data_IF_902415690933
#
_entry.id   IF_902415690933
#
_cell.length_a   1.000
_cell.length_b   1.000
_cell.length_c   1.000
_cell.angle_alpha   90.00
_cell.angle_beta   90.00
_cell.angle_gamma   90.00
#
_symmetry.space_group_name_H-M   'P 1'
#
loop_
_entity.id
_entity.type
_entity.pdbx_description
1 polymer ?
#
# COMPACT_ATOMS: atom_id res chain seq x y z
N UNK A 1 48.95 10.11 9.40
CA UNK A 1 47.54 9.50 9.38
C UNK A 1 46.42 10.56 8.99
N UNK A 2 45.45 10.02 8.07
CA UNK A 2 44.77 10.74 7.69
C UNK A 2 43.57 10.37 8.92
N UNK A 3 42.69 11.32 9.81
CA UNK A 3 41.48 11.04 10.51
C UNK A 3 40.79 10.56 9.38
N UNK A 4 40.19 9.44 9.45
CA UNK A 4 39.17 9.34 8.75
C UNK A 4 37.89 9.98 9.03
N UNK A 5 37.72 11.07 8.67
CA UNK A 5 36.50 11.39 8.88
C UNK A 5 35.65 11.00 8.90
N UNK A 6 35.09 10.69 10.08
CA UNK A 6 33.69 9.36 9.95
C UNK A 6 32.56 10.44 10.05
N UNK A 7 32.16 11.05 8.97
CA UNK A 7 31.16 11.52 8.60
C UNK A 7 29.80 10.85 8.09
N UNK A 8 28.08 11.23 8.53
CA UNK A 8 26.99 10.16 8.07
C UNK A 8 26.23 11.08 7.11
N UNK A 9 25.10 10.20 6.49
CA UNK A 9 24.18 10.87 5.66
C UNK A 9 23.19 10.03 6.41
N UNK A 10 21.81 11.23 6.65
CA UNK A 10 20.93 10.86 6.68
C UNK A 10 19.33 11.17 6.35
N UNK A 11 18.31 10.50 5.95
CA UNK A 11 17.16 10.84 5.10
C UNK A 11 15.85 11.04 5.64
N UNK A 12 15.45 12.27 5.91
CA UNK A 12 13.89 12.48 6.54
C UNK A 12 13.14 12.22 5.75
N UNK A 13 11.81 11.78 5.96
CA UNK A 13 11.62 10.49 6.66
C UNK A 13 12.79 9.48 6.36
N UNK A 14 12.49 8.43 7.50
CA UNK A 14 13.44 7.30 7.36
C UNK A 14 12.41 6.06 7.07
N UNK A 15 11.19 6.06 6.52
CA UNK A 15 10.07 5.60 5.84
C UNK A 15 9.34 6.21 5.27
N UNK A 16 9.10 6.11 4.23
CA UNK A 16 7.94 6.88 2.87
C UNK A 16 7.04 5.97 2.66
N UNK A 17 5.68 6.55 3.32
CA UNK A 17 4.21 5.90 2.78
C UNK A 17 3.70 6.89 1.93
N UNK A 18 3.36 6.76 0.89
CA UNK A 18 2.58 7.71 0.36
C UNK A 18 1.38 7.35 -0.78
N UNK A 19 -0.13 8.31 -0.06
CA UNK A 19 -1.11 8.07 -0.96
C UNK A 19 -0.78 8.54 -2.36
N UNK A 20 -1.37 7.55 -3.51
CA UNK A 20 -1.27 7.53 -4.57
C UNK A 20 -1.42 9.10 -5.50
N UNK A 21 -0.37 9.76 -6.05
CA UNK A 21 -0.58 10.65 -6.93
C UNK A 21 -0.07 11.76 -5.86
N UNK A 22 0.09 11.61 -4.61
CA UNK A 22 0.52 13.03 -3.36
C UNK A 22 1.90 13.03 -3.72
N UNK A 23 1.95 14.20 -3.32
CA UNK A 23 3.84 14.60 -3.58
C UNK A 23 4.59 14.47 -1.99
N UNK A 24 5.51 13.66 -1.80
CA UNK A 24 6.13 13.69 -0.59
C UNK A 24 7.80 14.65 -0.66
N UNK A 25 7.44 15.10 1.03
CA UNK A 25 8.74 15.80 0.76
C UNK A 25 10.07 15.50 2.10
N UNK A 26 11.19 15.27 1.29
CA UNK A 26 12.39 14.65 1.38
C UNK A 26 13.63 15.82 2.43
N UNK A 27 14.25 15.13 3.06
CA UNK A 27 15.75 16.24 3.68
C UNK A 27 16.58 15.29 3.86
N UNK A 28 17.57 15.47 3.01
CA UNK A 28 18.75 14.79 3.26
C UNK A 28 19.54 15.41 4.21
N UNK A 29 20.27 14.78 4.90
CA UNK A 29 21.81 15.52 6.18
C UNK A 29 22.38 14.70 6.17
N UNK A 30 23.42 15.69 6.30
CA UNK A 30 24.90 15.04 6.79
C UNK A 30 25.50 15.90 8.00
N UNK A 31 26.17 14.94 8.87
CA UNK A 31 27.57 15.75 9.86
C UNK A 31 29.03 16.44 9.13
N UNK A 32 28.94 15.98 7.98
CA UNK A 32 30.10 17.05 7.61
C UNK A 32 30.03 18.15 7.44
N UNK A 33 30.90 18.55 8.09
CA UNK A 33 30.71 20.57 8.40
C UNK A 33 30.34 21.30 7.11
N UNK A 34 32.03 20.73 6.00
CA UNK A 34 32.12 21.58 4.43
C UNK A 34 31.73 20.52 3.37
N UNK A 35 30.57 20.12 2.90
CA UNK A 35 30.14 19.34 2.16
C UNK A 35 30.29 19.95 1.14
N UNK A 36 31.14 18.81 0.22
CA UNK A 36 30.95 19.24 -1.60
C UNK A 36 29.87 18.84 -2.10
N UNK A 37 30.50 18.14 -3.29
CA UNK A 37 28.74 17.65 -3.92
C UNK A 37 28.06 16.64 -3.30
N UNK A 38 26.58 17.37 -3.37
CA UNK A 38 25.31 16.32 -3.00
C UNK A 38 24.56 16.24 -2.98
N UNK A 39 23.26 15.57 -3.25
CA UNK A 39 21.68 15.82 -3.84
C UNK A 39 21.32 14.33 -4.07
N UNK A 40 20.29 14.21 -4.59
CA UNK A 40 19.39 12.74 -4.97
C UNK A 40 19.16 12.31 -5.51
N UNK A 41 18.87 11.01 -6.02
CA UNK A 41 19.09 10.53 -7.05
C UNK A 41 17.74 9.38 -7.16
N UNK A 42 16.74 9.67 -8.19
CA UNK A 42 15.67 9.19 -8.07
C UNK A 42 14.70 8.85 -9.11
N UNK A 43 13.93 8.31 -10.08
CA UNK A 43 13.12 8.46 -11.06
C UNK A 43 12.13 9.59 -11.31
N UNK A 44 12.04 9.97 -9.47
CA UNK A 44 10.31 10.31 -9.43
C UNK A 44 10.98 11.98 -9.78
N UNK A 45 10.21 12.51 -10.61
CA UNK A 45 10.22 14.33 -10.54
C UNK A 45 10.35 14.80 -9.35
N UNK A 46 11.09 15.83 -9.47
CA UNK A 46 11.88 16.30 -7.86
C UNK A 46 12.18 17.76 -8.21
N UNK A 47 12.09 18.33 -7.25
CA UNK A 47 11.99 20.06 -7.00
C UNK A 47 12.94 20.16 -5.81
N UNK A 48 14.17 21.06 -5.78
CA UNK A 48 15.17 21.68 -4.86
C UNK A 48 14.10 22.37 -3.94
N UNK A 49 13.80 22.24 -2.81
CA UNK A 49 12.87 23.75 -2.31
C UNK A 49 13.81 24.48 -1.70
N UNK A 50 14.83 23.62 -0.62
CA UNK A 50 15.06 24.79 0.36
C UNK A 50 16.43 23.63 0.37
N UNK A 51 17.63 24.46 1.03
CA UNK A 51 18.89 24.19 1.23
C UNK A 51 20.01 24.59 2.78
N UNK A 52 20.47 24.28 3.16
CA UNK A 52 21.52 24.60 4.12
C UNK A 52 22.86 24.31 3.88
N UNK A 53 23.68 24.01 4.68
CA UNK A 53 25.08 23.69 4.77
C UNK A 53 25.23 22.56 4.41
N UNK A 54 24.77 21.78 5.34
CA UNK A 54 24.74 20.15 5.99
C UNK A 54 23.50 19.33 5.59
N UNK A 55 22.13 20.35 4.49
CA UNK A 55 21.37 19.80 4.67
C UNK A 55 20.51 20.11 3.02
N UNK A 56 19.96 19.51 2.68
CA UNK A 56 19.03 19.98 1.61
C UNK A 56 17.64 19.38 1.26
N UNK A 57 16.62 20.02 1.13
CA UNK A 57 14.89 19.42 0.82
C UNK A 57 14.90 19.65 -0.31
N UNK A 58 14.14 18.63 -1.08
CA UNK A 58 13.64 18.29 -1.78
C UNK A 58 11.67 17.67 -1.72
N UNK A 59 10.79 18.34 -2.75
CA UNK A 59 9.52 18.02 -2.76
C UNK A 59 9.70 17.31 -4.45
N UNK A 60 9.53 15.24 -4.03
CA UNK A 60 9.05 14.75 -5.16
C UNK A 60 7.62 14.83 -5.50
N UNK A 61 7.30 15.01 -6.69
CA UNK A 61 6.16 15.77 -7.12
C UNK A 61 5.04 14.13 -7.44
N UNK A 62 3.83 14.18 -7.66
CA UNK A 62 2.82 13.62 -8.13
C UNK A 62 3.56 11.46 -8.42
N UNK A 63 4.06 11.18 -7.02
CA UNK A 63 4.03 9.84 -6.68
C UNK A 63 3.15 8.89 -6.90
N UNK A 64 3.56 8.31 -8.29
CA UNK A 64 2.59 7.24 -8.18
C UNK A 64 2.83 5.70 -8.31
N UNK A 65 4.10 5.19 -8.44
CA UNK A 65 4.69 4.39 -8.18
C UNK A 65 5.77 4.02 -7.26
N UNK A 66 6.07 2.58 -6.68
CA UNK A 66 7.28 2.30 -5.35
C UNK A 66 8.49 2.80 -6.35
N UNK A 67 9.40 3.80 -5.42
CA UNK A 67 10.71 4.15 -6.20
C UNK A 67 12.02 3.74 -4.48
N UNK A 68 12.84 3.86 -4.82
CA UNK A 68 13.81 4.19 -4.15
C UNK A 68 14.71 4.99 -4.61
N UNK A 69 14.85 6.38 -3.33
CA UNK A 69 15.63 7.50 -3.64
C UNK A 69 16.82 7.31 -2.70
N UNK A 70 17.81 7.60 -3.38
CA UNK A 70 19.31 7.62 -2.35
C UNK A 70 19.94 9.33 -2.52
N UNK A 71 19.92 10.08 -1.28
CA UNK A 71 20.68 10.72 -0.78
C UNK A 71 21.98 10.33 -0.85
N UNK A 72 22.92 11.34 -1.65
CA UNK A 72 24.33 11.36 -1.18
C UNK A 72 25.23 12.95 -0.61
N UNK A 73 26.24 12.85 0.21
CA UNK A 73 27.23 13.76 -0.14
C UNK A 73 28.75 13.41 0.08
N UNK A 74 29.17 14.10 -0.60
CA UNK A 74 30.80 14.12 -0.41
C UNK A 74 31.34 14.92 0.51
N UNK A 75 32.50 14.03 1.16
CA UNK A 75 33.13 15.05 2.10
C UNK A 75 34.67 14.83 2.13
N UNK A 76 35.25 16.05 1.62
CA UNK A 76 36.71 15.91 2.05
C UNK A 76 37.24 14.51 0.96
N UNK A 77 36.82 14.53 -0.17
CA UNK A 77 36.91 13.52 -1.28
C UNK A 77 36.08 12.22 -0.90
N UNK A 78 35.17 12.01 -0.25
CA UNK A 78 34.67 10.61 0.41
C UNK A 78 33.63 11.05 0.05
N UNK A 79 32.55 10.03 -0.91
CA UNK A 79 30.95 10.16 -0.95
C UNK A 79 30.84 9.16 -0.47
N UNK A 80 29.44 9.64 0.93
CA UNK A 80 28.27 8.56 1.19
C UNK A 80 27.25 8.90 0.92
N UNK A 81 26.20 7.11 0.95
CA UNK A 81 24.81 7.55 0.38
C UNK A 81 23.95 7.15 2.02
N UNK A 82 23.01 6.84 1.65
CA UNK A 82 21.65 6.66 2.35
C UNK A 82 20.45 6.64 1.44
N UNK A 83 19.56 5.41 1.42
CA UNK A 83 18.56 4.88 0.27
C UNK A 83 17.10 5.37 1.34
N UNK A 84 16.10 5.92 0.75
CA UNK A 84 14.78 6.02 1.06
C UNK A 84 13.88 4.81 0.58
N UNK A 85 13.51 4.26 0.83
CA UNK A 85 12.49 3.31 -0.08
C UNK A 85 11.08 3.84 0.21
N UNK A 86 10.45 4.07 -0.79
CA UNK A 86 8.96 4.97 -0.90
C UNK A 86 7.88 3.96 -1.64
N UNK A 87 7.01 3.46 -0.64
CA UNK A 87 6.02 2.94 -0.93
C UNK A 87 4.83 3.74 -1.00
N UNK A 88 4.30 3.40 -2.37
CA UNK A 88 2.92 4.02 -2.86
C UNK A 88 1.70 2.94 -2.66
N UNK A 89 0.82 3.61 -1.75
CA UNK A 89 -0.44 3.10 -1.05
C UNK A 89 -1.81 3.77 -1.70
N UNK A 90 -2.75 2.92 -2.16
CA UNK A 90 -4.30 3.30 -2.21
C UNK A 90 -5.34 2.32 -1.26
N UNK A 91 -5.98 3.07 -0.29
CA UNK A 91 -6.82 2.43 0.27
C UNK A 91 -8.27 1.96 -0.48
N UNK A 92 -8.38 0.59 0.03
CA UNK A 92 -9.88 0.28 -0.87
C UNK A 92 -10.87 1.06 -0.33
N UNK A 93 -11.47 2.35 -1.29
CA UNK A 93 -12.33 3.19 -1.33
C UNK A 93 -13.72 2.03 -1.82
N UNK A 94 -13.42 1.45 -2.31
CA UNK A 94 -15.05 0.69 -2.86
C UNK A 94 -14.41 -1.18 -2.83
N UNK A 95 -15.47 -1.54 -2.12
CA UNK A 95 -15.45 -3.27 -1.98
C UNK A 95 -16.89 -3.40 -2.81
N UNK A 96 -16.99 -4.96 -3.73
CA UNK A 96 -18.37 -4.80 -4.62
C UNK A 96 -18.33 -6.72 -4.21
N UNK A 97 -19.70 -6.51 -3.77
CA UNK A 97 -20.16 -8.41 -3.65
C UNK A 97 -20.84 -8.53 -4.17
N UNK A 98 -20.71 -9.48 -5.39
CA UNK A 98 -22.07 -9.88 -6.10
C UNK A 98 -22.39 -11.26 -5.64
N UNK A 99 -23.65 -12.14 -5.89
CA UNK A 99 -24.18 -13.06 -5.48
C UNK A 99 -24.52 -13.29 -7.03
N UNK A 100 -24.40 -14.65 -7.63
CA UNK A 100 -24.99 -15.21 -9.23
C UNK A 100 -25.15 -17.02 -8.70
N UNK A 101 -26.60 -16.90 -9.23
CA UNK A 101 -27.46 -15.76 -9.49
C UNK A 101 -27.95 -15.75 -8.82
N UNK A 102 -29.28 -14.25 -9.04
CA UNK A 102 -29.44 -13.36 -7.74
C UNK A 102 -30.60 -14.01 -7.07
N UNK A 103 -31.02 -15.67 -7.45
CA UNK A 103 -31.79 -16.10 -6.99
C UNK A 103 -31.66 -17.92 -7.46
N UNK A 104 -31.75 -18.67 -6.40
CA UNK A 104 -30.56 -20.13 -6.63
C UNK A 104 -32.23 -21.13 -5.83
N UNK A 105 -32.07 -22.16 -6.78
CA UNK A 105 -32.83 -23.44 -6.30
C UNK A 105 -32.21 -24.00 -4.44
N UNK A 106 -33.20 -24.36 -4.28
CA UNK A 106 -32.79 -25.39 -2.69
C UNK A 106 -31.64 -26.22 -3.25
N UNK A 107 -30.52 -26.25 -2.66
CA UNK A 107 -29.61 -27.35 -2.69
C UNK A 107 -28.66 -27.14 -3.59
N UNK A 108 -28.40 -26.10 -4.79
CA UNK A 108 -27.82 -25.88 -5.73
C UNK A 108 -26.97 -25.17 -5.31
N UNK A 109 -25.64 -24.63 -5.74
CA UNK A 109 -24.55 -24.12 -5.72
C UNK A 109 -24.69 -22.61 -6.25
N UNK A 110 -24.13 -21.50 -5.34
CA UNK A 110 -24.44 -20.00 -6.08
C UNK A 110 -23.34 -19.38 -6.03
N UNK A 111 -22.52 -18.14 -5.98
CA UNK A 111 -21.11 -17.77 -6.71
C UNK A 111 -21.35 -16.77 -5.80
N UNK A 112 -20.51 -16.64 -4.99
CA UNK A 112 -20.15 -15.51 -4.05
C UNK A 112 -19.46 -14.58 -4.39
N UNK A 113 -19.19 -13.13 -4.92
CA UNK A 113 -17.85 -13.07 -5.99
C UNK A 113 -17.62 -11.63 -4.81
N UNK A 114 -16.33 -11.37 -4.44
CA UNK A 114 -16.22 -10.14 -3.73
C UNK A 114 -14.66 -9.51 -4.66
N UNK A 115 -14.62 -8.42 -5.20
CA UNK A 115 -13.61 -7.47 -6.08
C UNK A 115 -13.54 -6.12 -5.57
N UNK A 116 -12.64 -5.60 -5.49
CA UNK A 116 -12.13 -4.39 -4.79
C UNK A 116 -10.90 -3.55 -6.21
N UNK A 117 -11.70 -2.82 -7.17
CA UNK A 117 -11.20 -2.40 -8.56
C UNK A 117 -9.87 -1.69 -8.03
N UNK A 118 -9.45 -1.54 -7.25
CA UNK A 118 -8.42 -0.18 -6.84
C UNK A 118 -8.05 -0.38 -5.35
N UNK A 119 -7.08 -1.17 -5.05
CA UNK A 119 -6.10 -1.38 -3.88
C UNK A 119 -4.71 -1.61 -4.02
N UNK A 120 -3.66 -0.77 -3.54
CA UNK A 120 -2.21 -1.32 -3.40
C UNK A 120 -2.16 -0.72 -2.15
N UNK A 121 -0.57 -1.74 -1.37
CA UNK A 121 -0.22 -2.81 -2.14
C UNK A 121 -0.72 -3.57 -1.61
N UNK A 122 -1.09 -5.09 -2.95
CA UNK A 122 -1.91 -6.29 -2.57
C UNK A 122 -1.57 -6.89 -1.34
N UNK A 123 -0.40 -7.12 -1.63
CA UNK A 123 0.75 -8.27 0.05
C UNK A 123 0.31 -8.14 1.46
N UNK A 124 -0.26 -6.49 1.25
CA UNK A 124 -1.14 -6.01 2.56
C UNK A 124 -2.28 -6.56 2.79
N UNK A 125 -3.39 -6.85 1.73
CA UNK A 125 -4.71 -6.41 1.67
C UNK A 125 -5.11 -8.42 1.99
N UNK A 126 -6.00 -8.17 2.83
CA UNK A 126 -6.92 -9.49 3.36
C UNK A 126 -8.61 -8.80 3.03
N UNK A 127 -9.25 -9.97 2.41
CA UNK A 127 -10.56 -9.98 1.84
C UNK A 127 -11.41 -11.12 2.50
N UNK A 128 -12.24 -10.73 3.71
CA UNK A 128 -13.31 -11.41 4.17
C UNK A 128 -14.18 -11.54 3.59
N UNK A 129 -15.22 -12.67 3.14
CA UNK A 129 -16.61 -12.59 3.04
C UNK A 129 -17.37 -13.38 3.95
N UNK A 130 -18.40 -12.42 4.28
CA UNK A 130 -19.14 -12.51 5.37
C UNK A 130 -20.66 -13.03 5.03
N UNK A 131 -21.24 -14.15 6.09
CA UNK A 131 -22.55 -14.79 6.28
C UNK A 131 -23.30 -14.07 7.46
N UNK A 132 -23.83 -12.81 7.61
CA UNK A 132 -24.11 -11.94 8.67
C UNK A 132 -23.02 -11.62 9.35
N UNK A 133 -22.65 -12.64 10.27
CA UNK A 133 -21.28 -11.84 11.32
C UNK A 133 -20.14 -13.25 11.47
N UNK A 134 -20.80 -14.30 10.40
CA UNK A 134 -19.83 -15.28 10.61
C UNK A 134 -18.87 -15.33 9.18
N UNK A 135 -17.46 -15.48 9.06
CA UNK A 135 -16.48 -15.62 8.56
C UNK A 135 -16.77 -16.67 7.65
N UNK A 136 -16.91 -16.58 6.21
CA UNK A 136 -17.28 -17.77 4.98
C UNK A 136 -15.75 -17.90 4.85
N UNK A 137 -14.99 -16.65 4.05
CA UNK A 137 -13.57 -17.65 3.83
C UNK A 137 -12.74 -16.06 4.09
N UNK A 138 -11.60 -16.59 4.09
CA UNK A 138 -10.78 -15.12 4.03
C UNK A 138 -9.57 -15.38 3.03
N UNK A 139 -9.18 -14.80 2.48
CA UNK A 139 -7.92 -14.21 1.21
C UNK A 139 -7.40 -13.53 1.56
N UNK A 140 -5.83 -13.77 2.47
CA UNK A 140 -4.82 -12.79 2.26
C UNK A 140 -4.05 -12.86 1.06
N UNK A 141 -3.54 -11.79 0.36
CA UNK A 141 -2.82 -12.09 -1.41
C UNK A 141 -1.05 -11.88 -0.92
N UNK A 142 -0.34 -12.51 0.06
CA UNK A 142 0.63 -12.30 0.55
C UNK A 142 1.73 -13.37 -0.78
N UNK A 143 1.73 -12.73 -1.50
CA UNK A 143 2.64 -13.68 -2.95
C UNK A 143 2.14 -13.54 -4.29
N UNK A 144 1.05 -12.51 -4.52
CA UNK A 144 0.77 -11.99 -5.37
C UNK A 144 1.64 -10.87 -6.23
N UNK A 145 2.03 -10.78 -7.31
CA UNK A 145 2.87 -10.32 -7.41
C UNK A 145 2.64 -9.05 -8.37
N UNK A 146 2.89 -7.68 -7.54
CA UNK A 146 3.20 -6.29 -7.48
C UNK A 146 2.48 -5.41 -8.76
N UNK A 147 1.52 -6.06 -9.74
CA UNK A 147 1.48 -5.50 -10.99
C UNK A 147 0.00 -5.25 -10.81
N UNK A 148 -1.04 -5.96 -10.54
CA UNK A 148 -2.70 -5.43 -10.36
C UNK A 148 -3.05 -4.89 -8.83
N UNK A 149 -3.59 -3.29 -9.37
CA UNK A 149 -4.07 -3.41 -8.17
C UNK A 149 -5.22 -3.54 -8.24
N UNK A 150 -5.59 -4.90 -7.97
CA UNK A 150 -6.99 -5.39 -8.54
C UNK A 150 -7.28 -6.53 -7.66
N UNK A 151 -8.49 -7.07 -6.64
CA UNK A 151 -8.08 -7.80 -5.48
C UNK A 151 -9.53 -8.44 -6.05
N UNK A 152 -9.76 -9.94 -6.00
CA UNK A 152 -10.96 -10.72 -6.42
C UNK A 152 -10.53 -12.39 -5.43
N UNK A 153 -11.91 -12.03 -4.72
CA UNK A 153 -12.12 -13.78 -3.93
C UNK A 153 -13.28 -13.92 -5.06
N UNK A 154 -13.00 -15.43 -5.22
CA UNK A 154 -14.59 -16.01 -5.30
C UNK A 154 -15.13 -17.19 -4.72
N UNK A 155 -16.24 -18.00 -4.22
CA UNK A 155 -16.44 -19.25 -3.46
C UNK A 155 -17.65 -19.32 -4.16
N UNK A 156 -17.63 -20.90 -4.09
CA UNK A 156 -19.18 -21.82 -4.31
C UNK A 156 -19.59 -22.04 -2.85
N UNK A 157 -21.08 -21.84 -2.61
CA UNK A 157 -21.27 -21.65 -1.50
C UNK A 157 -22.99 -22.83 -1.94
N UNK A 158 -23.19 -23.80 -0.77
CA UNK A 158 -24.66 -25.21 -1.39
C UNK A 158 -25.41 -23.82 -0.45
N UNK A 159 -26.82 -23.82 -1.32
CA UNK A 159 -28.09 -23.12 -1.16
C UNK A 159 -28.35 -23.96 0.04
N UNK A 160 -28.65 -23.91 1.03
CA UNK A 160 -29.54 -24.59 2.21
C UNK A 160 -30.63 -23.58 3.05
N UNK A 161 -31.83 -24.38 3.48
CA UNK A 161 -33.04 -23.78 3.29
C UNK A 161 -32.70 -22.62 4.79
N UNK A 162 -31.70 -22.59 5.72
CA UNK A 162 -31.12 -21.91 6.54
C UNK A 162 -30.71 -21.07 5.92
N UNK A 163 -30.53 -20.79 4.88
CA UNK A 163 -29.65 -19.41 4.38
C UNK A 163 -30.59 -18.45 3.80
N UNK A 164 -31.79 -18.68 3.51
CA UNK A 164 -32.65 -18.11 3.08
C UNK A 164 -32.85 -16.52 3.84
N UNK A 165 -32.52 -16.04 2.83
CA UNK A 165 -32.73 -14.41 3.05
C UNK A 165 -31.53 -13.95 4.52
N UNK A 166 -30.52 -14.60 4.35
CA UNK A 166 -28.98 -14.29 5.04
C UNK A 166 -28.69 -13.41 4.14
N UNK A 167 -27.18 -12.32 5.25
CA UNK A 167 -27.00 -11.38 4.70
C UNK A 167 -25.68 -12.04 4.22
N UNK A 168 -25.46 -11.18 3.13
CA UNK A 168 -23.72 -11.79 2.68
C UNK A 168 -22.88 -10.01 2.49
N UNK A 169 -21.69 -10.11 2.81
CA UNK A 169 -20.65 -8.53 2.66
C UNK A 169 -19.19 -8.99 2.61
N UNK A 170 -18.84 -8.07 1.95
CA UNK A 170 -16.91 -8.40 1.91
C UNK A 170 -16.49 -7.10 3.08
N UNK A 171 -15.51 -7.55 3.25
CA UNK A 171 -14.96 -6.60 4.10
C UNK A 171 -13.33 -6.84 3.74
N UNK A 172 -12.63 -5.66 3.18
CA UNK A 172 -10.82 -5.35 2.60
C UNK A 172 -10.75 -4.77 3.83
N UNK A 173 -9.34 -5.12 4.49
CA UNK A 173 -8.30 -5.33 5.15
C UNK A 173 -6.75 -4.56 4.73
N UNK A 174 -6.42 -3.23 4.48
CA UNK A 174 -5.39 -3.16 4.08
C UNK A 174 -4.48 -2.84 5.12
N UNK A 175 -3.71 -3.72 5.88
CA UNK A 175 -2.74 -3.58 6.50
C UNK A 175 -1.21 -2.78 6.39
N UNK A 176 -1.02 -1.36 6.86
CA UNK A 176 0.37 -0.41 5.94
C UNK A 176 1.36 -0.52 7.34
N UNK A 177 0.91 -1.01 8.62
CA UNK A 177 2.10 -1.01 9.87
C UNK A 177 3.55 -1.19 9.67
N UNK A 178 4.08 -2.26 8.56
CA UNK A 178 5.48 -2.76 8.51
C UNK A 178 5.58 -0.97 7.80
N UNK A 179 5.11 -0.52 6.98
CA UNK A 179 5.63 0.58 6.42
C UNK A 179 5.31 2.11 7.34
N UNK A 180 5.19 1.77 8.38
CA UNK A 180 4.53 2.85 9.44
C UNK A 180 3.78 4.06 8.94
N UNK A 181 2.32 3.27 8.35
CA UNK A 181 1.50 3.57 8.02
C UNK A 181 -0.01 2.67 9.20
N UNK A 182 -0.78 2.90 8.73
CA UNK A 182 -2.00 2.17 9.39
C UNK A 182 -2.90 1.08 9.02
N UNK A 183 -3.71 0.81 9.52
CA UNK A 183 -5.23 -0.30 9.06
C UNK A 183 -6.12 0.44 8.23
N UNK A 184 -6.13 0.73 7.22
CA UNK A 184 -7.25 0.85 6.30
C UNK A 184 -8.47 -0.18 5.93
N UNK A 185 -9.87 0.24 5.75
CA UNK A 185 -10.64 -0.94 5.98
C UNK A 185 -11.80 -0.42 5.07
N UNK A 186 -12.64 -1.57 4.40
CA UNK A 186 -13.76 -0.94 3.81
C UNK A 186 -14.89 -2.08 3.84
N UNK A 187 -16.14 -1.80 3.65
CA UNK A 187 -16.63 -3.13 3.35
C UNK A 187 -18.01 -2.60 2.44
N UNK A 188 -18.42 -3.71 2.09
CA UNK A 188 -19.26 -3.60 0.29
C UNK A 188 -20.68 -3.70 1.07
N UNK A 189 -21.86 -2.88 0.07
CA UNK A 189 -23.11 -3.23 0.45
C UNK A 189 -23.42 -4.93 0.81
N UNK A 190 -24.38 -4.59 1.78
CA UNK A 190 -24.79 -5.92 1.97
C UNK A 190 -26.08 -6.70 0.77
N UNK A 191 -25.50 -7.76 0.46
CA UNK A 191 -26.27 -8.67 -0.44
C UNK A 191 -27.33 -9.81 0.34
N UNK A 192 -29.14 -9.70 -0.10
CA UNK A 192 -29.57 -10.52 0.44
C UNK A 192 -30.07 -12.10 0.22
N UNK A 193 -29.20 -13.40 0.15
CA UNK A 193 -29.36 -14.34 -0.55
C UNK A 193 -31.04 -14.54 -0.45
N UNK A 194 -31.26 -15.19 -2.16
CA UNK A 194 -33.31 -15.84 -1.90
C UNK A 194 -33.02 -16.96 -2.56
N UNK A 195 -33.68 -18.26 -1.92
CA UNK A 195 -33.76 -19.09 -2.01
C UNK A 195 -35.56 -19.95 -2.34
N UNK A 196 -35.53 -20.50 -3.74
CA UNK A 196 -36.99 -20.88 -4.37
C UNK A 196 -36.80 -22.10 -4.09
#
# INVERSE_FOLDING_TARGET
GATEEIFEVSVWPDQALVKLGQSLMVNCSTTCPDPGPSGIETFLKKTQVDRGTQWKEFLLEDVTENSILQCFFSCAGIQKDTSLDITVYQPPEQVILELQPAWVAMDEAFTVKCHVPSVAPLENLTLTLLQGNQELHRKNFMSLAVDSQRAEVTIHVKAQREDDRCNFSCRAELDLSSHGGGLFHSSSATKVLRIF
#
